data_IF_606418554513
#
_entry.id   IF_606418554513
#
_cell.length_a   1.000
_cell.length_b   1.000
_cell.length_c   1.000
_cell.angle_alpha   90.00
_cell.angle_beta   90.00
_cell.angle_gamma   90.00
#
_symmetry.space_group_name_H-M   'P 1'
#
loop_
_entity.id
_entity.type
_entity.pdbx_description
1 polymer ?
#
# COMPACT_ATOMS: atom_id res chain seq x y z
N UNK A 1 16.97 -18.63 11.58
CA UNK A 1 15.69 -18.07 12.04
C UNK A 1 15.33 -16.82 12.81
N UNK A 2 16.29 -16.71 14.03
CA UNK A 2 15.60 -15.73 15.07
C UNK A 2 16.01 -14.01 14.02
N UNK A 3 16.86 -14.05 13.45
CA UNK A 3 17.44 -12.77 12.79
C UNK A 3 16.50 -12.63 11.55
N UNK A 4 16.39 -13.20 10.95
CA UNK A 4 15.32 -13.29 9.74
C UNK A 4 13.75 -12.87 10.50
N UNK A 5 13.00 -13.33 11.20
CA UNK A 5 12.15 -13.24 11.94
C UNK A 5 12.40 -11.48 12.43
N UNK A 6 13.69 -11.30 13.30
CA UNK A 6 13.85 -9.84 13.44
C UNK A 6 13.34 -8.96 12.89
N UNK A 7 13.86 -8.91 11.58
CA UNK A 7 13.88 -8.25 10.08
C UNK A 7 12.06 -8.04 9.70
N UNK A 8 11.49 -9.32 9.83
CA UNK A 8 10.21 -9.30 9.45
C UNK A 8 9.22 -8.24 10.32
N UNK A 9 9.69 -8.41 11.75
CA UNK A 9 9.30 -7.35 12.34
C UNK A 9 9.71 -5.82 12.39
N UNK A 10 10.59 -5.62 12.25
CA UNK A 10 10.88 -4.77 11.86
C UNK A 10 10.26 -3.99 10.63
N UNK A 11 9.97 -4.67 9.58
CA UNK A 11 9.21 -4.30 8.44
C UNK A 11 7.47 -4.56 8.87
N UNK A 12 6.74 -5.26 9.14
CA UNK A 12 5.74 -5.56 10.16
C UNK A 12 5.71 -3.80 10.88
N UNK A 13 6.27 -3.13 12.05
CA UNK A 13 6.50 -2.02 12.16
C UNK A 13 6.38 -1.30 11.47
N UNK A 14 6.89 -0.98 10.29
CA UNK A 14 7.59 0.61 9.55
C UNK A 14 5.49 0.32 8.80
N UNK A 15 5.46 -0.86 8.36
CA UNK A 15 4.38 -0.79 7.67
C UNK A 15 2.82 -0.15 8.89
N UNK A 16 2.65 -0.84 10.04
CA UNK A 16 1.95 -0.55 10.93
C UNK A 16 1.92 0.71 11.28
N UNK A 17 3.31 1.48 11.21
CA UNK A 17 3.12 2.96 11.55
C UNK A 17 2.60 3.49 10.04
N UNK A 18 2.94 2.97 8.61
CA UNK A 18 2.09 3.93 7.69
C UNK A 18 0.72 3.75 7.61
N UNK A 19 0.59 2.53 8.41
CA UNK A 19 -1.21 2.23 7.86
C UNK A 19 -1.71 3.13 9.31
N UNK A 20 -1.44 3.28 10.11
CA UNK A 20 -1.65 4.50 11.28
C UNK A 20 -1.27 5.71 9.95
N UNK A 21 -0.56 6.32 9.68
CA UNK A 21 -0.55 7.50 9.11
C UNK A 21 -2.02 7.28 7.89
N UNK A 22 -2.04 6.57 7.07
CA UNK A 22 -3.05 6.36 6.59
C UNK A 22 -4.37 6.32 7.10
N UNK A 23 -4.73 5.89 7.92
CA UNK A 23 -6.05 6.53 8.50
C UNK A 23 -6.45 7.79 9.13
N UNK A 24 -5.44 7.98 9.29
CA UNK A 24 -5.33 9.91 9.77
C UNK A 24 -5.36 10.68 8.58
N UNK A 25 -4.62 9.90 7.50
CA UNK A 25 -4.93 10.85 6.28
C UNK A 25 -5.84 11.01 5.47
N UNK A 26 -6.82 9.42 5.85
CA UNK A 26 -8.64 9.45 5.52
C UNK A 26 -8.87 10.74 6.24
N UNK A 27 -9.07 11.11 7.31
CA UNK A 27 -9.60 11.97 7.89
C UNK A 27 -9.53 13.20 7.57
N UNK A 28 -7.83 13.13 6.70
CA UNK A 28 -7.62 14.87 6.02
C UNK A 28 -8.47 15.15 4.84
N UNK A 29 -8.71 14.03 4.34
CA UNK A 29 -9.16 13.87 3.11
C UNK A 29 -10.55 14.45 3.59
N UNK A 30 -11.27 13.54 4.34
CA UNK A 30 -12.93 13.61 4.25
C UNK A 30 -13.08 15.50 4.86
N UNK A 31 -12.07 16.03 5.91
CA UNK A 31 -12.32 17.23 6.27
C UNK A 31 -11.86 18.13 4.65
N UNK A 32 -10.76 18.36 4.61
CA UNK A 32 -10.52 19.01 3.11
C UNK A 32 -12.02 18.88 1.91
N UNK A 33 -12.25 17.75 2.00
CA UNK A 33 -13.38 17.43 0.82
C UNK A 33 -14.99 18.31 1.42
N UNK A 34 -15.20 18.43 2.76
CA UNK A 34 -16.17 18.81 3.21
C UNK A 34 -15.96 20.67 2.93
N UNK A 35 -14.59 20.73 3.88
CA UNK A 35 -13.93 22.18 3.68
C UNK A 35 -14.72 23.36 1.98
N UNK A 36 -14.29 21.88 0.89
CA UNK A 36 -14.17 22.37 -0.33
C UNK A 36 -15.91 21.93 -0.86
N UNK A 37 -16.62 21.37 -0.28
CA UNK A 37 -17.96 21.47 -0.38
C UNK A 37 -18.76 22.64 0.21
N UNK A 38 -18.22 22.49 1.02
CA UNK A 38 -19.14 24.13 2.09
C UNK A 38 -18.71 25.47 1.08
N UNK A 39 -17.17 25.44 0.88
CA UNK A 39 -16.54 26.78 0.39
C UNK A 39 -17.49 26.85 -0.84
N UNK A 40 -17.35 26.25 -1.76
CA UNK A 40 -18.07 25.92 -2.83
C UNK A 40 -19.49 26.07 -2.71
N UNK A 41 -20.28 25.76 -1.74
CA UNK A 41 -21.86 26.16 -1.51
C UNK A 41 -22.46 27.32 -1.15
N UNK A 42 -21.30 27.74 -0.49
CA UNK A 42 -21.45 28.84 0.65
C UNK A 42 -21.33 30.34 -0.13
N UNK A 43 -19.96 30.36 -0.80
CA UNK A 43 -19.18 31.22 -1.41
C UNK A 43 -18.72 31.27 -2.91
N UNK A 44 -19.59 30.93 -3.36
CA UNK A 44 -19.27 30.11 -4.91
C UNK A 44 -18.04 29.97 -5.53
N UNK A 45 -17.25 29.89 -4.89
CA UNK A 45 -15.90 29.51 -5.03
C UNK A 45 -15.05 28.45 -4.89
N UNK A 46 -14.51 27.93 -5.89
CA UNK A 46 -14.20 26.27 -6.31
C UNK A 46 -12.61 26.32 -6.78
N UNK A 47 -11.16 25.62 -6.12
CA UNK A 47 -10.32 25.80 -6.79
C UNK A 47 -9.65 24.35 -6.62
N UNK A 48 -9.23 24.27 -7.77
CA UNK A 48 -8.59 22.84 -8.75
C UNK A 48 -7.54 22.29 -7.64
N UNK A 49 -7.14 22.98 -6.76
CA UNK A 49 -6.01 22.57 -5.98
C UNK A 49 -6.38 21.95 -4.68
N UNK A 50 -7.51 22.10 -4.41
CA UNK A 50 -8.52 21.48 -3.39
C UNK A 50 -9.11 20.46 -4.00
N UNK A 51 -9.24 19.58 -5.20
CA UNK A 51 -9.77 18.78 -5.79
C UNK A 51 -8.48 17.67 -5.96
N UNK A 52 -7.48 18.05 -6.67
CA UNK A 52 -6.10 17.56 -6.55
C UNK A 52 -5.41 17.02 -5.35
N UNK A 53 -5.47 17.96 -4.06
CA UNK A 53 -5.15 16.97 -2.97
C UNK A 53 -5.21 16.14 -2.12
N UNK A 54 -6.54 16.33 -3.18
CA UNK A 54 -7.83 15.22 -2.33
C UNK A 54 -7.17 13.62 -2.90
N UNK A 55 -7.08 13.62 -4.07
CA UNK A 55 -6.16 13.11 -5.08
C UNK A 55 -5.24 12.05 -4.24
N UNK A 56 -4.24 13.26 -3.96
CA UNK A 56 -2.73 13.09 -3.68
C UNK A 56 -2.85 12.50 -1.95
N UNK A 57 -4.01 13.15 -1.15
CA UNK A 57 -4.08 11.90 -0.20
C UNK A 57 -4.79 10.43 -0.54
N UNK A 58 -5.54 10.45 -1.52
CA UNK A 58 -6.46 9.45 -1.72
C UNK A 58 -4.75 8.33 -2.50
N UNK A 59 -4.14 8.67 -2.77
CA UNK A 59 -2.83 8.08 -3.69
C UNK A 59 -2.06 7.49 -2.59
N UNK A 60 -1.73 8.12 -1.56
CA UNK A 60 -1.29 7.98 -0.38
C UNK A 60 -2.00 7.04 0.69
N UNK A 61 -3.28 7.44 1.21
CA UNK A 61 -3.92 6.28 1.64
C UNK A 61 -4.07 4.55 1.07
N UNK A 62 -3.83 4.63 -0.10
CA UNK A 62 -4.17 3.37 -0.85
C UNK A 62 -2.37 3.01 -1.13
N UNK A 63 -1.78 3.56 -1.33
CA UNK A 63 -0.70 2.95 -2.11
C UNK A 63 0.41 2.73 -0.24
N UNK A 64 0.51 3.33 0.52
CA UNK A 64 0.94 3.32 1.87
C UNK A 64 0.34 2.41 2.82
N UNK A 65 -1.30 2.95 2.62
CA UNK A 65 -2.04 1.91 3.54
C UNK A 65 -2.13 0.00 2.97
N UNK A 66 -1.89 -0.50 1.64
CA UNK A 66 -1.25 -1.14 0.54
C UNK A 66 -0.64 -2.43 1.49
N UNK A 67 0.38 -1.89 1.91
CA UNK A 67 1.66 -2.93 2.68
C UNK A 67 0.84 -3.22 4.18
N UNK A 68 0.33 -2.15 4.80
CA UNK A 68 -0.12 -2.76 6.42
C UNK A 68 -1.21 -3.69 6.18
N UNK A 69 -2.50 -3.69 4.95
CA UNK A 69 -3.42 -4.46 4.78
C UNK A 69 -3.15 -5.86 3.93
N UNK A 70 -1.59 -5.38 3.66
CA UNK A 70 -0.88 -7.16 3.23
C UNK A 70 -0.50 -7.73 4.68
N UNK A 71 0.09 -7.03 5.63
CA UNK A 71 0.28 -7.39 6.63
C UNK A 71 -0.28 -8.02 7.08
N UNK A 72 -2.03 -7.66 7.17
CA UNK A 72 -2.80 -8.00 8.14
C UNK A 72 -3.79 -9.18 7.23
N UNK A 73 -3.49 -9.50 5.83
CA UNK A 73 -3.61 -10.92 5.06
C UNK A 73 -5.25 -9.92 4.68
N UNK A 74 -5.79 -8.79 4.68
CA UNK A 74 -6.76 -8.37 4.85
C UNK A 74 -6.76 -8.19 2.97
N UNK A 75 -6.16 -8.43 1.79
CA UNK A 75 -6.22 -8.51 0.49
C UNK A 75 -7.51 -9.12 0.06
N UNK A 76 -8.03 -8.78 -1.09
CA UNK A 76 -8.82 -9.41 -1.46
C UNK A 76 -7.93 -10.68 -2.46
N UNK A 77 -8.69 -11.42 -1.82
CA UNK A 77 -8.08 -13.01 -2.87
C UNK A 77 -9.44 -13.48 -4.00
N UNK A 78 -8.79 -13.57 -4.89
CA UNK A 78 -9.70 -14.61 -5.57
C UNK A 78 -9.72 -15.94 -5.21
N UNK A 79 -10.45 -16.08 -4.92
CA UNK A 79 -10.39 -18.16 -4.08
C UNK A 79 -11.19 -18.70 -5.12
N UNK A 80 -10.42 -19.46 -5.90
CA UNK A 80 -11.10 -20.41 -6.70
C UNK A 80 -10.77 -21.61 -6.04
N UNK A 81 -9.26 -21.92 -5.57
CA UNK A 81 -9.07 -23.09 -5.49
C UNK A 81 -8.82 -23.57 -3.80
N UNK A 82 -8.73 -21.80 -3.06
CA UNK A 82 -7.82 -21.54 -1.88
C UNK A 82 -8.50 -22.41 -0.98
N UNK A 83 -9.48 -22.42 -0.43
CA UNK A 83 -11.22 -23.25 0.19
C UNK A 83 -10.62 -24.44 0.21
N UNK A 84 -10.21 -25.36 -0.67
CA UNK A 84 -10.38 -27.22 -0.76
C UNK A 84 -9.38 -27.20 -0.34
N UNK A 85 -8.26 -26.69 -0.24
CA UNK A 85 -6.64 -26.75 -0.14
C UNK A 85 -6.49 -27.16 1.72
N UNK A 86 -5.42 -28.29 2.03
CA UNK A 86 -5.12 -28.42 3.17
C UNK A 86 -4.25 -26.78 3.69
N UNK A 87 -4.02 -26.78 4.84
CA UNK A 87 -3.26 -25.40 5.14
C UNK A 87 -1.67 -25.78 4.94
N UNK A 88 -1.27 -26.49 4.86
CA UNK A 88 0.21 -26.70 4.17
C UNK A 88 -0.07 -26.65 2.44
N UNK A 89 -0.80 -26.78 1.89
CA UNK A 89 -0.63 -26.13 0.75
C UNK A 89 -1.13 -24.56 0.57
N UNK A 90 -1.92 -24.27 0.92
CA UNK A 90 -2.54 -22.75 1.31
C UNK A 90 -1.10 -21.80 1.42
N UNK A 91 -0.24 -22.33 2.52
CA UNK A 91 0.86 -21.83 2.93
C UNK A 91 1.72 -21.50 1.54
N UNK A 92 2.52 -22.63 0.50
CA UNK A 92 3.35 -22.67 -0.30
C UNK A 92 2.31 -21.76 -1.60
N UNK A 93 0.98 -22.30 -1.92
CA UNK A 93 0.26 -21.44 -2.94
C UNK A 93 0.79 -19.43 -2.35
N UNK A 94 0.48 -19.15 -1.18
CA UNK A 94 0.81 -17.49 -1.08
C UNK A 94 2.34 -17.85 -0.82
N UNK A 95 3.33 -18.46 -0.64
CA UNK A 95 4.97 -18.26 -0.97
C UNK A 95 5.37 -18.41 -2.39
N UNK A 96 4.66 -19.00 -2.88
CA UNK A 96 4.78 -18.68 -4.57
C UNK A 96 4.37 -17.71 -5.08
N UNK A 97 2.95 -17.22 -4.67
CA UNK A 97 2.04 -16.22 -5.14
C UNK A 97 3.24 -14.84 -4.60
N UNK A 98 3.78 -14.77 -3.27
CA UNK A 98 4.70 -13.91 -3.35
C UNK A 98 6.16 -13.80 -3.99
N UNK A 99 6.56 -15.02 -4.45
CA UNK A 99 7.83 -14.89 -4.95
C UNK A 99 7.79 -14.74 -6.67
N UNK A 100 6.73 -15.39 -6.76
CA UNK A 100 6.67 -15.48 -8.91
C UNK A 100 5.86 -14.05 -9.31
N UNK A 101 4.74 -13.60 -8.27
CA UNK A 101 3.92 -12.40 -8.84
C UNK A 101 4.13 -10.93 -7.92
N UNK A 102 3.78 -11.07 -6.77
CA UNK A 102 3.90 -10.06 -6.20
C UNK A 102 5.49 -9.36 -6.02
N UNK A 103 6.23 -10.00 -5.52
CA UNK A 103 7.27 -9.41 -5.06
C UNK A 103 8.24 -8.72 -6.61
N UNK A 104 8.42 -9.91 -7.51
CA UNK A 104 8.76 -9.14 -8.69
C UNK A 104 8.29 -7.79 -9.57
N UNK A 105 6.84 -8.21 -9.24
CA UNK A 105 6.38 -6.90 -9.71
C UNK A 105 6.10 -5.60 -8.68
N UNK A 106 6.34 -5.49 -7.37
CA UNK A 106 6.68 -4.36 -7.10
C UNK A 106 7.86 -3.73 -6.64
N UNK A 107 9.08 -4.85 -7.10
CA UNK A 107 10.54 -4.33 -7.33
C UNK A 107 10.30 -3.63 -8.99
N UNK A 108 10.14 -4.26 -9.91
CA UNK A 108 9.97 -3.50 -11.17
C UNK A 108 9.04 -1.78 -11.09
N UNK A 109 8.08 -2.03 -10.37
CA UNK A 109 6.95 -0.76 -10.33
C UNK A 109 8.25 0.16 -9.31
N UNK A 110 8.53 -0.46 -8.37
CA UNK A 110 9.22 0.37 -7.56
C UNK A 110 10.46 0.67 -7.90
N UNK A 111 10.90 0.06 -9.15
CA UNK A 111 11.94 0.90 -10.26
C UNK A 111 11.77 1.72 -11.47
N UNK A 112 10.40 1.62 -11.54
CA UNK A 112 9.84 2.63 -12.77
C UNK A 112 9.73 3.34 -12.14
N UNK A 113 8.77 4.10 -10.64
CA UNK A 113 8.56 4.90 -9.99
C UNK A 113 9.93 6.01 -9.49
N UNK A 114 10.50 5.73 -9.73
CA UNK A 114 12.16 6.37 -9.54
C UNK A 114 12.73 7.37 -10.36
N UNK A 115 12.94 7.12 -11.91
CA UNK A 115 13.00 8.26 -12.91
C UNK A 115 12.02 8.89 -12.74
N UNK A 116 10.33 8.15 -12.74
CA UNK A 116 9.01 9.33 -12.82
C UNK A 116 9.24 9.98 -11.50
N UNK A 117 9.58 10.18 -10.22
CA UNK A 117 9.50 10.83 -9.44
C UNK A 117 11.16 11.55 -10.04
N UNK A 118 12.25 10.96 -9.84
CA UNK A 118 13.02 12.15 -10.22
C UNK A 118 13.23 12.93 -11.59
N UNK A 119 12.60 12.70 -12.71
CA UNK A 119 12.12 13.70 -13.74
C UNK A 119 11.33 15.03 -12.90
N UNK A 120 10.02 14.77 -12.06
CA UNK A 120 9.17 15.43 -11.97
C UNK A 120 9.86 16.63 -10.81
N UNK A 121 10.82 15.83 -10.13
CA UNK A 121 11.03 16.80 -8.90
C UNK A 121 12.70 18.09 -9.65
N UNK A 122 12.58 17.55 -10.15
CA UNK A 122 14.33 18.51 -11.44
C UNK A 122 13.73 18.88 -12.67
N UNK A 123 12.48 18.70 -13.06
CA UNK A 123 11.38 20.10 -13.84
C UNK A 123 10.66 20.63 -13.37
N UNK A 124 10.43 20.61 -11.66
CA UNK A 124 9.33 21.45 -10.70
C UNK A 124 8.28 20.93 -11.35
N UNK A 125 8.18 19.80 -11.94
CA UNK A 125 6.67 20.26 -12.27
C UNK A 125 5.39 19.94 -11.85
N UNK A 126 4.24 21.17 -12.28
CA UNK A 126 3.13 21.22 -11.78
C UNK A 126 2.28 20.98 -12.75
N UNK A 127 0.62 20.35 -11.87
CA UNK A 127 -0.88 20.47 -12.94
C UNK A 127 -0.68 21.12 -13.55
N UNK A 128 -1.37 20.69 -14.90
CA UNK A 128 -1.50 21.77 -16.31
C UNK A 128 -2.87 22.51 -15.88
N UNK A 129 -3.57 21.84 -14.86
CA UNK A 129 -5.03 22.66 -14.29
C UNK A 129 -4.24 23.95 -13.55
N UNK A 130 -5.86 24.81 -13.89
CA UNK A 130 -5.48 26.24 -13.34
C UNK A 130 -5.18 26.19 -11.64
N UNK A 131 -4.32 26.80 -11.06
CA UNK A 131 -4.16 26.32 -9.88
C UNK A 131 -3.08 25.49 -9.12
N UNK A 132 -2.82 24.25 -10.52
CA UNK A 132 -2.40 23.15 -10.18
C UNK A 132 -1.37 23.59 -8.90
N UNK A 133 -1.44 21.68 -8.61
CA UNK A 133 0.03 21.20 -7.52
C UNK A 133 0.71 21.24 -8.19
N UNK A 134 2.35 20.96 -7.00
CA UNK A 134 3.51 20.42 -7.64
C UNK A 134 3.32 18.88 -7.65
N UNK A 135 3.50 17.92 -8.68
CA UNK A 135 3.06 16.62 -8.62
C UNK A 135 4.35 15.66 -8.24
N UNK A 136 5.19 16.33 -7.95
CA UNK A 136 6.72 15.43 -7.27
C UNK A 136 5.97 14.56 -6.32
N UNK A 137 5.41 15.39 -4.89
CA UNK A 137 5.07 14.47 -3.57
C UNK A 137 4.32 12.85 -3.78
N UNK A 138 3.38 12.93 -5.26
CA UNK A 138 3.08 12.01 -5.43
C UNK A 138 3.57 10.84 -5.81
N UNK A 139 4.63 11.19 -6.78
CA UNK A 139 5.36 10.44 -7.50
C UNK A 139 6.41 9.49 -6.37
N UNK A 140 6.54 10.28 -5.42
CA UNK A 140 7.76 9.85 -4.87
C UNK A 140 6.74 9.11 -3.84
N UNK A 141 5.29 9.29 -3.33
CA UNK A 141 4.69 8.51 -2.25
C UNK A 141 4.34 7.28 -3.14
N UNK A 142 4.61 7.20 -4.75
CA UNK A 142 4.55 5.81 -5.24
C UNK A 142 5.31 5.12 -5.22
N UNK A 143 6.67 5.49 -5.12
CA UNK A 143 7.87 4.86 -5.02
C UNK A 143 8.30 4.11 -3.87
N UNK A 144 7.64 4.90 -2.64
CA UNK A 144 8.09 4.62 -1.13
C UNK A 144 6.44 3.88 -1.56
N UNK A 145 5.57 3.70 -1.69
CA UNK A 145 4.79 2.50 -1.38
C UNK A 145 4.58 1.51 -2.26
N UNK A 146 4.96 1.08 -3.39
CA UNK A 146 5.89 0.38 -3.98
C UNK A 146 7.20 -0.41 -3.34
N UNK A 147 7.64 0.30 -2.71
CA UNK A 147 9.28 -0.03 -2.14
C UNK A 147 9.05 -0.66 -0.62
N UNK A 148 7.69 -0.20 0.21
CA UNK A 148 7.56 -0.70 0.95
C UNK A 148 6.75 -1.79 1.31
N UNK A 149 6.01 -1.97 -0.05
CA UNK A 149 4.98 -3.32 -0.53
C UNK A 149 5.78 -4.45 -0.74
N UNK A 150 6.77 -3.98 -1.77
CA UNK A 150 8.06 -5.30 -1.63
C UNK A 150 8.66 -5.63 -0.30
N UNK A 151 9.03 -4.35 0.24
CA UNK A 151 9.61 -4.93 2.17
C UNK A 151 8.50 -6.01 2.25
N UNK A 152 7.33 -5.36 2.89
CA UNK A 152 6.14 -6.23 3.22
C UNK A 152 6.30 -7.67 2.40
N UNK A 153 5.53 -7.70 1.18
CA UNK A 153 5.93 -9.18 0.80
C UNK A 153 7.27 -10.06 0.99
N UNK A 154 8.69 -9.24 1.18
CA UNK A 154 9.53 -10.57 2.13
C UNK A 154 8.90 -10.64 3.33
N UNK A 155 8.52 -9.41 3.96
CA UNK A 155 8.20 -10.25 5.71
C UNK A 155 7.47 -11.29 5.70
N UNK A 156 6.46 -11.21 4.83
CA UNK A 156 5.39 -12.18 4.61
C UNK A 156 5.83 -13.90 4.44
N UNK A 157 6.65 -13.50 3.46
CA UNK A 157 7.49 -14.95 2.83
C UNK A 157 8.35 -15.66 3.99
N UNK A 158 9.16 -14.36 4.40
CA UNK A 158 10.04 -14.89 5.69
C UNK A 158 8.98 -15.88 6.73
N UNK A 159 8.19 -15.15 7.00
CA UNK A 159 6.97 -15.83 7.91
C UNK A 159 6.42 -17.30 6.99
N UNK A 160 5.77 -17.50 5.90
CA UNK A 160 5.11 -18.38 5.34
C UNK A 160 6.54 -19.58 5.45
N UNK A 161 8.16 -19.41 4.97
CA UNK A 161 9.39 -19.84 5.23
C UNK A 161 9.16 -20.61 6.54
N UNK A 162 9.20 -19.47 7.37
CA UNK A 162 9.48 -19.84 8.76
C UNK A 162 7.98 -21.08 9.64
N UNK A 163 7.15 -20.81 8.15
CA UNK A 163 5.85 -21.71 9.13
C UNK A 163 6.28 -22.98 8.18
N UNK A 164 6.39 -23.51 7.11
CA UNK A 164 6.82 -24.40 6.87
C UNK A 164 8.01 -25.18 7.35
N UNK A 165 8.73 -24.46 7.74
CA UNK A 165 9.65 -25.42 8.63
C UNK A 165 9.15 -25.54 10.35
N UNK A 166 8.20 -25.29 10.50
CA UNK A 166 7.57 -25.99 11.84
C UNK A 166 8.01 -24.79 12.83
N UNK A 167 8.51 -23.70 12.56
CA UNK A 167 9.04 -22.61 13.77
C UNK A 167 7.94 -21.96 14.49
N UNK A 168 6.79 -21.53 13.88
CA UNK A 168 5.79 -20.85 13.81
C UNK A 168 4.46 -21.57 13.45
N UNK A 169 3.64 -20.69 13.60
CA UNK A 169 1.88 -21.43 13.38
C UNK A 169 1.32 -19.91 12.57
N UNK A 170 1.13 -20.17 11.44
CA UNK A 170 0.16 -19.02 10.48
C UNK A 170 -1.33 -19.34 10.53
N UNK A 171 -1.92 -18.82 10.94
CA UNK A 171 -3.42 -18.74 10.79
C UNK A 171 -3.67 -18.46 9.36
N UNK A 172 -4.08 -19.44 8.20
CA UNK A 172 -4.37 -19.21 7.09
C UNK A 172 -5.69 -19.35 7.03
N UNK A 173 -6.71 -19.32 7.82
CA UNK A 173 -8.47 -18.79 7.83
C UNK A 173 -8.14 -16.95 7.07
N UNK A 174 -8.81 -17.91 5.86
CA UNK A 174 -9.23 -16.94 5.14
C UNK A 174 -11.11 -16.20 5.28
N UNK A 175 -11.28 -15.29 5.32
CA UNK A 175 -13.23 -15.01 6.00
C UNK A 175 -13.32 -14.19 4.14
N UNK A 176 -14.00 -15.53 3.29
CA UNK A 176 -14.58 -14.37 2.46
C UNK A 176 -15.53 -13.26 2.46
N UNK A 177 -15.24 -12.42 1.76
CA UNK A 177 -16.24 -11.10 2.02
C UNK A 177 -17.77 -11.74 1.73
N UNK A 178 -18.49 -11.05 2.54
CA UNK A 178 -20.09 -11.71 2.26
C UNK A 178 -20.20 -10.23 1.18
N UNK A 179 -20.78 -10.94 0.34
CA UNK A 179 -21.40 -10.41 -1.04
C UNK A 179 -23.13 -10.11 -0.80
#
# INVERSE_FOLDING_TARGET
MPALLTVSRLIDAVSQFMGKLSEYMVLFCCLISAANALIRYSFNYSSNGWLEIQWYLFAFIVVLGAAHTLRMNEHVRVDLIYGAVSEKAKIWIDAIGLIVFLIPACIFLTWLCWPFFLSSYLQHEVSANAGGLIRWPVKLVLFLGFGLLTLQGISELIKRIAALTGYIQIDTTYEKPLQ
#
